data_IF_803933954475
#
_entry.id   IF_803933954475
#
_cell.length_a   1.000
_cell.length_b   1.000
_cell.length_c   1.000
_cell.angle_alpha   90.00
_cell.angle_beta   90.00
_cell.angle_gamma   90.00
#
_symmetry.space_group_name_H-M   'P 1'
#
loop_
_entity.id
_entity.type
_entity.pdbx_description
1 polymer ?
#
# COMPACT_ATOMS: atom_id res chain seq x y z
N UNK A 1 18.38 -48.29 -5.74
CA UNK A 1 16.98 -48.70 -5.58
C UNK A 1 15.97 -47.60 -6.28
N UNK A 2 15.12 -48.45 -6.96
CA UNK A 2 14.40 -48.52 -7.92
C UNK A 2 13.69 -47.23 -8.68
N UNK A 3 13.76 -46.59 -9.69
CA UNK A 3 12.96 -45.57 -10.49
C UNK A 3 11.93 -46.49 -10.89
N UNK A 4 10.68 -45.99 -10.94
CA UNK A 4 9.63 -46.44 -11.45
C UNK A 4 9.45 -44.65 -12.54
N UNK A 5 9.60 -45.31 -13.36
CA UNK A 5 9.45 -44.20 -15.04
C UNK A 5 8.08 -45.20 -15.13
N UNK A 6 6.75 -44.06 -14.73
CA UNK A 6 5.31 -44.77 -15.66
C UNK A 6 5.32 -44.31 -16.92
N UNK A 7 5.93 -45.36 -17.90
CA UNK A 7 5.65 -44.68 -19.37
C UNK A 7 4.03 -44.53 -19.58
N UNK A 8 3.55 -43.30 -20.12
CA UNK A 8 2.48 -43.38 -20.50
C UNK A 8 2.50 -43.90 -22.35
N UNK A 9 2.25 -45.32 -22.49
CA UNK A 9 2.47 -46.03 -23.69
C UNK A 9 0.72 -45.43 -24.32
N UNK A 10 0.79 -45.42 -25.50
CA UNK A 10 -0.32 -45.04 -26.51
C UNK A 10 -0.69 -46.64 -27.21
N UNK A 11 -1.80 -47.06 -26.74
CA UNK A 11 -2.36 -48.05 -27.27
C UNK A 11 -2.90 -47.92 -28.69
N UNK A 12 -1.80 -48.93 -29.68
CA UNK A 12 -1.88 -48.85 -31.04
C UNK A 12 -2.90 -50.18 -30.90
N UNK A 13 -4.10 -49.61 -31.39
CA UNK A 13 -4.63 -50.33 -32.09
C UNK A 13 -4.53 -50.77 -33.44
N UNK A 14 -4.23 -52.66 -33.96
CA UNK A 14 -3.80 -52.77 -35.28
C UNK A 14 -5.09 -53.54 -35.78
N UNK A 15 -5.86 -52.80 -36.61
CA UNK A 15 -6.84 -53.25 -37.60
C UNK A 15 -6.34 -53.53 -38.95
N UNK A 16 -5.89 -54.76 -39.65
CA UNK A 16 -5.87 -55.31 -40.70
C UNK A 16 -6.95 -54.57 -41.85
N UNK A 17 -6.40 -53.78 -42.80
CA UNK A 17 -7.11 -53.62 -43.92
C UNK A 17 -7.32 -51.89 -44.19
N UNK A 18 -6.35 -51.53 -45.22
CA UNK A 18 -6.64 -50.20 -45.93
C UNK A 18 -7.26 -49.62 -45.40
N UNK A 19 -6.71 -49.09 -44.32
CA UNK A 19 -8.00 -47.67 -44.03
C UNK A 19 -7.39 -46.88 -43.51
N UNK A 20 -6.79 -44.95 -44.29
CA UNK A 20 -6.66 -44.40 -44.04
C UNK A 20 -6.81 -43.51 -42.87
N UNK A 21 -6.13 -43.66 -41.60
CA UNK A 21 -6.57 -43.11 -40.10
C UNK A 21 -6.38 -41.21 -40.97
N UNK A 22 -7.89 -40.97 -41.18
CA UNK A 22 -8.06 -39.27 -41.23
C UNK A 22 -7.88 -38.66 -39.48
N UNK A 23 -6.98 -38.07 -38.92
CA UNK A 23 -6.50 -37.37 -37.91
C UNK A 23 -7.73 -36.49 -38.23
N UNK A 24 -8.77 -36.48 -37.81
CA UNK A 24 -9.43 -35.06 -37.35
C UNK A 24 -9.21 -34.76 -36.37
N UNK A 25 -8.28 -33.70 -36.64
CA UNK A 25 -8.00 -32.60 -35.71
C UNK A 25 -9.41 -31.95 -36.22
N UNK A 26 -10.10 -31.75 -34.54
CA UNK A 26 -11.30 -30.63 -35.07
C UNK A 26 -10.39 -29.72 -34.00
N UNK A 27 -10.06 -28.78 -34.91
CA UNK A 27 -9.38 -27.41 -34.93
C UNK A 27 -11.04 -26.71 -34.74
N UNK A 28 -11.25 -26.67 -33.53
CA UNK A 28 -12.42 -25.38 -33.11
C UNK A 28 -11.36 -24.09 -33.36
N UNK A 29 -11.69 -23.58 -34.28
CA UNK A 29 -11.46 -22.21 -34.55
C UNK A 29 -12.85 -21.29 -34.11
N UNK A 30 -12.10 -20.42 -33.10
CA UNK A 30 -13.08 -19.75 -32.69
C UNK A 30 -13.66 -18.88 -33.61
N UNK A 31 -14.98 -18.24 -33.60
CA UNK A 31 -15.46 -17.24 -34.82
C UNK A 31 -15.48 -16.55 -34.61
N UNK A 32 -15.36 -15.36 -35.53
CA UNK A 32 -15.37 -13.67 -35.32
C UNK A 32 -16.24 -13.48 -34.31
N UNK A 33 -17.40 -14.11 -34.64
CA UNK A 33 -18.58 -13.25 -33.35
C UNK A 33 -17.94 -13.83 -32.22
N UNK A 34 -17.86 -15.06 -31.98
CA UNK A 34 -17.57 -15.36 -30.35
C UNK A 34 -16.70 -14.62 -29.55
N UNK A 35 -15.19 -14.18 -30.28
CA UNK A 35 -14.71 -12.91 -29.69
C UNK A 35 -15.29 -11.59 -29.88
N UNK A 36 -15.85 -11.46 -30.54
CA UNK A 36 -16.52 -10.09 -30.53
C UNK A 36 -17.49 -9.83 -29.04
N UNK A 37 -18.11 -10.77 -28.96
CA UNK A 37 -18.87 -11.24 -27.70
C UNK A 37 -18.60 -11.00 -26.17
N UNK A 38 -17.29 -11.87 -26.20
CA UNK A 38 -16.49 -11.68 -25.20
C UNK A 38 -15.61 -10.14 -25.07
N UNK A 39 -14.64 -9.92 -26.21
CA UNK A 39 -14.45 -8.38 -25.54
C UNK A 39 -15.54 -7.44 -25.25
N UNK A 40 -17.29 -7.57 -25.45
CA UNK A 40 -18.08 -6.86 -25.43
C UNK A 40 -18.43 -6.85 -23.79
N UNK A 41 -18.26 -8.08 -23.70
CA UNK A 41 -18.88 -8.91 -22.12
C UNK A 41 -17.55 -8.05 -21.10
N UNK A 42 -16.51 -8.15 -21.71
CA UNK A 42 -15.16 -7.68 -20.67
C UNK A 42 -15.62 -6.30 -20.46
N UNK A 43 -15.46 -5.78 -21.82
CA UNK A 43 -15.88 -4.55 -21.76
C UNK A 43 -16.76 -3.55 -20.68
N UNK A 44 -18.27 -4.40 -20.93
CA UNK A 44 -18.79 -4.30 -19.95
C UNK A 44 -18.46 -4.48 -18.22
N UNK A 45 -17.89 -5.48 -17.80
CA UNK A 45 -17.96 -6.01 -17.06
C UNK A 45 -16.66 -4.73 -16.42
N UNK A 46 -15.60 -4.20 -16.53
CA UNK A 46 -14.25 -3.50 -16.94
C UNK A 46 -15.07 -2.71 -16.11
N UNK A 47 -16.22 -1.64 -17.06
CA UNK A 47 -17.09 -0.37 -16.65
C UNK A 47 -17.13 -0.24 -15.06
N UNK A 48 -17.91 -1.40 -14.67
CA UNK A 48 -18.53 -1.65 -13.74
C UNK A 48 -17.28 -1.59 -12.49
N UNK A 49 -16.27 -2.74 -12.60
CA UNK A 49 -15.27 -2.46 -11.90
C UNK A 49 -14.56 -1.42 -10.88
N UNK A 50 -14.50 -0.40 -12.28
CA UNK A 50 -13.74 0.78 -12.05
C UNK A 50 -14.39 2.21 -11.36
N UNK A 51 -15.52 1.88 -11.55
CA UNK A 51 -16.84 3.12 -10.63
C UNK A 51 -17.00 2.31 -8.67
N UNK A 52 -16.28 1.29 -8.51
CA UNK A 52 -16.57 1.09 -7.04
C UNK A 52 -14.78 0.54 -6.93
N UNK A 53 -14.40 0.69 -7.18
CA UNK A 53 -12.87 0.69 -6.41
C UNK A 53 -11.98 1.88 -6.46
N UNK A 54 -12.28 3.08 -6.82
CA UNK A 54 -11.50 4.38 -6.86
C UNK A 54 -12.03 4.95 -5.60
N UNK A 55 -13.54 5.15 -5.30
CA UNK A 55 -13.88 5.53 -3.70
C UNK A 55 -13.34 4.53 -2.87
N UNK A 56 -12.77 3.50 -2.70
CA UNK A 56 -12.62 2.73 -1.70
C UNK A 56 -11.18 2.80 -1.76
N UNK A 57 -10.28 3.13 -2.61
CA UNK A 57 -9.03 3.48 -2.45
C UNK A 57 -8.84 4.96 -1.61
N UNK A 58 -9.76 6.14 -1.62
CA UNK A 58 -9.11 7.39 -1.24
C UNK A 58 -9.86 6.95 0.23
N UNK A 59 -11.20 6.30 0.77
CA UNK A 59 -11.29 5.95 2.29
C UNK A 59 -9.53 5.33 2.84
N UNK A 60 -9.00 4.03 2.25
CA UNK A 60 -8.14 3.50 2.34
C UNK A 60 -6.57 4.36 2.90
N UNK A 61 -6.48 5.59 1.34
CA UNK A 61 -5.59 5.98 1.85
C UNK A 61 -5.73 7.52 3.24
N UNK A 62 -6.87 7.85 3.60
CA UNK A 62 -7.25 8.53 4.94
C UNK A 62 -7.14 7.66 6.14
N UNK A 63 -7.34 6.15 5.97
CA UNK A 63 -7.21 5.43 6.98
C UNK A 63 -5.58 5.46 7.19
N UNK A 64 -5.13 5.36 6.21
CA UNK A 64 -3.47 4.92 6.48
C UNK A 64 -3.31 5.83 7.21
N UNK A 65 -3.20 7.41 6.84
CA UNK A 65 -2.69 8.67 7.40
C UNK A 65 -3.56 9.21 8.28
N UNK A 66 -3.95 8.72 8.87
CA UNK A 66 -4.60 8.48 10.46
C UNK A 66 -4.14 7.51 11.26
N UNK A 67 -3.78 6.74 10.52
CA UNK A 67 -2.86 5.20 11.50
C UNK A 67 -1.49 5.83 11.80
N UNK A 68 -0.78 6.46 10.66
CA UNK A 68 0.18 7.02 10.50
C UNK A 68 0.44 8.25 11.64
N UNK A 69 -0.19 9.18 11.68
CA UNK A 69 -0.01 10.40 12.56
C UNK A 69 -0.32 9.84 14.01
N UNK A 70 -1.15 8.65 13.92
CA UNK A 70 -1.31 8.16 15.34
C UNK A 70 0.26 7.56 16.50
N UNK A 71 0.33 6.58 14.85
CA UNK A 71 2.35 5.89 15.01
C UNK A 71 3.14 7.26 15.63
N UNK A 72 3.15 8.21 14.63
CA UNK A 72 4.10 8.83 14.93
C UNK A 72 3.79 10.01 16.41
N UNK A 73 2.02 9.92 16.71
CA UNK A 73 1.91 10.70 18.16
C UNK A 73 2.92 9.88 19.42
N UNK A 74 2.49 8.64 19.21
CA UNK A 74 3.01 7.69 20.10
C UNK A 74 4.12 7.80 20.28
N UNK A 75 5.16 7.82 19.10
CA UNK A 75 6.61 8.08 19.35
C UNK A 75 7.11 9.38 19.95
N UNK A 76 6.25 10.75 19.74
CA UNK A 76 6.37 11.66 20.11
C UNK A 76 6.09 11.48 22.08
N UNK A 77 4.98 11.00 22.59
CA UNK A 77 4.78 10.90 24.20
C UNK A 77 6.09 10.20 24.52
N UNK A 78 6.65 8.73 23.94
CA UNK A 78 7.87 8.52 24.01
C UNK A 78 9.24 8.47 24.41
N UNK A 79 9.02 9.74 23.25
CA UNK A 79 10.39 10.76 23.11
C UNK A 79 10.31 11.59 24.93
N UNK A 80 9.25 12.53 24.67
CA UNK A 80 8.46 13.59 25.83
C UNK A 80 9.24 12.70 26.84
N UNK A 81 8.27 11.32 27.37
CA UNK A 81 8.71 10.58 28.31
C UNK A 81 10.00 10.80 29.13
N UNK A 82 10.75 10.10 27.83
CA UNK A 82 12.16 9.89 28.20
C UNK A 82 13.27 11.39 28.42
N UNK A 83 12.47 12.03 27.45
CA UNK A 83 13.86 13.33 27.32
C UNK A 83 13.10 14.59 28.11
N UNK A 84 11.79 14.52 28.69
CA UNK A 84 10.98 15.59 29.50
C UNK A 84 10.25 16.43 28.76
N UNK A 85 10.99 16.65 27.33
CA UNK A 85 10.26 17.88 25.98
C UNK A 85 10.12 17.08 24.96
N UNK A 86 9.07 17.85 24.28
CA UNK A 86 9.12 16.91 22.72
C UNK A 86 10.37 17.72 21.69
N UNK A 87 10.62 16.92 20.61
CA UNK A 87 11.26 17.82 20.42
C UNK A 87 11.18 19.19 19.71
N UNK A 88 12.69 19.54 19.40
CA UNK A 88 11.87 21.71 18.87
C UNK A 88 11.28 21.52 17.06
N UNK A 89 11.19 22.41 16.70
CA UNK A 89 10.61 22.48 15.44
C UNK A 89 11.29 22.39 14.45
N UNK A 90 12.97 23.00 15.18
CA UNK A 90 14.28 23.08 14.23
C UNK A 90 14.34 21.30 14.10
N UNK A 91 14.44 20.45 15.11
CA UNK A 91 14.74 19.17 14.84
C UNK A 91 13.69 18.23 14.48
N UNK A 92 12.63 18.70 14.16
CA UNK A 92 11.56 17.71 13.57
C UNK A 92 11.13 16.45 14.24
N UNK A 93 10.62 15.69 12.92
CA UNK A 93 10.31 14.26 13.05
C UNK A 93 11.44 13.38 13.52
N UNK A 94 12.40 14.07 12.92
CA UNK A 94 13.54 13.19 11.98
C UNK A 94 14.43 12.91 13.58
N UNK A 95 13.74 14.09 14.68
CA UNK A 95 14.59 13.19 16.66
C UNK A 95 13.71 12.36 16.62
N UNK A 96 13.09 11.48 16.12
CA UNK A 96 12.15 10.10 16.34
C UNK A 96 13.47 9.00 15.85
N UNK A 97 13.95 9.50 15.08
CA UNK A 97 14.95 8.10 14.19
C UNK A 97 16.61 8.42 14.85
N UNK A 98 16.74 9.58 14.88
CA UNK A 98 18.58 9.75 15.14
C UNK A 98 18.51 11.07 16.86
N UNK A 99 18.94 11.09 17.38
CA UNK A 99 19.20 11.87 18.59
C UNK A 99 19.53 12.97 17.67
N UNK A 100 19.27 14.23 17.89
CA UNK A 100 19.00 15.14 17.61
C UNK A 100 20.42 15.84 18.47
N UNK A 101 21.31 17.23 17.99
CA UNK A 101 22.67 17.30 18.74
C UNK A 101 21.96 18.81 19.27
N UNK A 102 20.64 19.09 19.53
CA UNK A 102 19.73 20.09 20.42
C UNK A 102 19.87 19.14 21.96
N UNK A 103 20.02 17.91 21.63
CA UNK A 103 19.35 17.26 23.10
C UNK A 103 20.42 17.29 24.39
N UNK A 104 19.70 18.16 25.33
CA UNK A 104 20.19 18.60 26.64
C UNK A 104 21.15 16.99 27.19
N UNK A 105 20.33 16.25 27.45
CA UNK A 105 20.49 14.96 27.95
C UNK A 105 20.89 13.75 26.77
N UNK A 106 21.93 13.26 26.56
CA UNK A 106 21.63 12.62 24.80
C UNK A 106 21.94 11.10 25.64
N UNK A 107 22.12 10.96 26.70
CA UNK A 107 22.08 9.57 27.94
C UNK A 107 20.55 8.82 27.92
N UNK A 108 19.68 9.75 27.90
CA UNK A 108 18.23 9.58 27.91
C UNK A 108 17.36 9.31 26.82
N UNK A 109 18.33 9.51 25.54
CA UNK A 109 18.07 9.38 24.31
C UNK A 109 17.92 7.83 24.28
N UNK A 110 16.44 6.86 23.61
CA UNK A 110 16.30 5.53 23.00
C UNK A 110 17.48 5.16 22.33
N UNK A 111 18.42 4.18 22.64
CA UNK A 111 19.35 3.66 21.87
C UNK A 111 18.36 2.99 20.63
N UNK A 112 18.70 3.26 19.25
CA UNK A 112 18.01 3.06 17.99
C UNK A 112 16.99 3.72 17.57
N UNK A 113 16.54 4.96 18.54
CA UNK A 113 15.58 5.79 18.24
C UNK A 113 13.93 5.36 18.34
N UNK A 114 12.98 5.91 18.39
CA UNK A 114 11.56 6.03 18.54
C UNK A 114 10.96 5.41 17.77
N UNK A 115 11.25 5.53 16.70
CA UNK A 115 10.69 4.85 14.84
C UNK A 115 12.12 4.48 14.11
N UNK A 116 12.04 3.36 13.55
CA UNK A 116 12.86 2.78 12.65
C UNK A 116 13.05 3.74 11.58
N UNK A 117 12.57 4.41 10.83
CA UNK A 117 11.79 4.78 9.70
C UNK A 117 10.86 5.22 10.05
N UNK A 118 10.97 7.24 9.58
CA UNK A 118 9.21 7.80 9.27
C UNK A 118 8.70 7.70 7.93
N UNK A 119 7.82 7.37 8.14
CA UNK A 119 6.55 7.28 7.06
C UNK A 119 6.61 8.29 6.25
N UNK A 120 6.18 7.74 4.90
CA UNK A 120 5.68 8.76 4.22
C UNK A 120 3.85 8.57 3.97
N UNK A 121 3.06 9.86 3.70
CA UNK A 121 2.32 9.92 4.01
C UNK A 121 1.57 8.86 2.28
N UNK A 122 0.16 8.47 2.63
CA UNK A 122 -0.05 7.80 1.40
C UNK A 122 0.22 8.52 -0.31
N UNK A 123 0.58 9.98 -0.34
CA UNK A 123 0.35 10.41 -1.55
C UNK A 123 1.88 10.68 -1.60
N UNK A 124 3.32 10.42 -1.10
CA UNK A 124 4.63 10.06 -1.00
C UNK A 124 5.08 11.74 -0.71
N UNK A 125 4.38 12.31 0.26
CA UNK A 125 4.68 13.44 1.35
C UNK A 125 5.53 13.08 2.56
N UNK A 126 6.04 14.06 3.12
CA UNK A 126 6.28 14.17 4.68
C UNK A 126 5.38 14.17 5.46
N UNK A 127 4.75 14.32 6.68
CA UNK A 127 4.32 14.33 7.60
C UNK A 127 4.53 15.59 8.15
N UNK A 128 4.04 16.87 8.57
CA UNK A 128 4.67 17.74 9.08
C UNK A 128 3.81 18.28 10.54
N UNK A 129 5.45 18.76 11.24
CA UNK A 129 5.91 18.75 12.17
C UNK A 129 5.33 20.00 13.09
N UNK A 130 4.94 20.91 13.96
CA UNK A 130 4.85 21.89 14.39
C UNK A 130 5.06 22.24 15.65
N UNK A 131 5.88 22.83 16.61
CA UNK A 131 6.06 22.43 17.99
C UNK A 131 6.82 24.30 18.32
N UNK A 132 5.58 25.32 19.04
CA UNK A 132 4.12 24.51 19.37
C UNK A 132 3.42 24.84 18.32
N UNK A 133 2.31 23.56 18.65
CA UNK A 133 1.25 23.29 17.78
C UNK A 133 0.17 24.33 18.07
N UNK A 134 -0.76 24.48 16.91
CA UNK A 134 -1.87 25.31 16.93
C UNK A 134 -3.04 25.02 17.70
N UNK A 135 -3.07 23.74 18.00
CA UNK A 135 -4.26 23.38 18.26
C UNK A 135 -4.25 22.07 19.63
N UNK A 136 -2.57 22.02 19.83
CA UNK A 136 -2.45 21.42 21.04
C UNK A 136 -0.61 21.79 21.31
N UNK A 137 0.13 21.18 21.89
CA UNK A 137 1.38 21.18 22.53
C UNK A 137 2.18 20.60 21.19
N UNK A 138 1.75 19.87 20.52
CA UNK A 138 2.46 20.01 19.09
C UNK A 138 1.27 19.46 18.20
N UNK A 139 1.56 19.95 16.49
CA UNK A 139 0.82 19.19 15.80
C UNK A 139 1.74 18.55 14.95
N UNK A 140 0.71 17.58 14.67
CA UNK A 140 1.26 15.98 13.34
C UNK A 140 0.09 16.04 12.27
N UNK A 141 0.57 16.46 11.35
CA UNK A 141 -0.94 16.26 10.22
C UNK A 141 0.09 16.30 8.92
N UNK A 142 -1.05 15.66 8.06
CA UNK A 142 -0.46 15.06 6.62
C UNK A 142 -1.36 16.51 5.47
N UNK A 143 -1.37 17.18 4.41
CA UNK A 143 -1.59 18.31 4.02
C UNK A 143 -2.81 17.36 2.93
N UNK A 144 -3.37 16.06 3.26
CA UNK A 144 -4.38 15.18 2.09
C UNK A 144 -4.05 15.36 0.88
N UNK A 145 -4.80 14.66 -0.13
CA UNK A 145 -4.42 14.17 -1.37
C UNK A 145 -3.98 15.43 -2.07
N UNK A 146 -4.34 16.76 -1.80
CA UNK A 146 -3.65 17.68 -2.66
C UNK A 146 -2.48 18.49 -1.89
N UNK A 147 -2.13 18.32 -0.91
CA UNK A 147 -0.88 18.79 -0.11
C UNK A 147 -0.89 20.61 -0.01
N UNK A 148 -2.30 21.22 0.21
CA UNK A 148 -2.76 22.29 0.66
C UNK A 148 -3.37 22.04 1.55
N UNK A 149 -3.17 23.20 2.51
CA UNK A 149 -3.86 23.61 3.49
C UNK A 149 -5.26 23.91 4.12
N UNK A 150 -6.18 22.78 4.49
CA UNK A 150 -7.70 22.57 4.27
C UNK A 150 -7.94 21.37 3.66
N UNK A 151 -9.25 21.85 3.21
CA UNK A 151 -9.74 20.79 1.78
C UNK A 151 -10.85 20.21 2.55
N UNK A 152 -11.57 19.02 1.89
CA UNK A 152 -12.92 18.56 2.28
C UNK A 152 -12.37 16.75 1.41
N UNK A 153 -12.87 15.88 2.54
CA UNK A 153 -13.02 14.95 1.70
C UNK A 153 -11.40 14.15 1.77
N UNK A 154 -10.61 13.42 0.55
CA UNK A 154 -9.44 13.25 0.72
C UNK A 154 -9.01 14.49 0.45
N UNK A 155 -8.91 15.37 0.24
CA UNK A 155 -8.09 16.46 0.36
C UNK A 155 -7.99 17.31 1.70
N UNK A 156 -9.09 17.10 3.02
CA UNK A 156 -8.98 17.17 4.46
C UNK A 156 -7.29 16.78 5.07
N UNK A 157 -7.04 18.22 5.71
CA UNK A 157 -5.92 18.00 6.85
C UNK A 157 -6.06 16.59 7.58
N UNK A 158 -4.99 15.97 7.37
CA UNK A 158 -5.16 14.91 8.55
C UNK A 158 -4.37 15.13 9.90
N UNK A 159 -4.68 15.44 10.66
CA UNK A 159 -4.15 15.58 12.09
C UNK A 159 -4.22 14.69 13.56
N UNK A 160 -3.41 15.13 14.30
CA UNK A 160 -3.45 14.53 15.82
C UNK A 160 -4.73 15.37 16.42
N UNK A 161 -4.94 16.06 16.60
CA UNK A 161 -6.33 17.17 16.76
C UNK A 161 -7.50 17.05 16.59
N UNK A 162 -7.69 16.05 15.51
CA UNK A 162 -9.22 15.35 15.97
C UNK A 162 -9.85 14.58 16.73
#
# INVERSE_FOLDING_TARGET
MRNEEDGFSPKVCSAEHGFSIRLCSAEHGFTLIELMVVIVILGLLATVVVINVLPNQDKAMVGKAKADVALIEQAMELYKLNNLTYPSGADGLQALVTAPASLTQPQRYQPGGYIKKLPKDPWGRDYVYANPGRNGAIDIYSLGADGAEGGEGENADISNAE
#
